data_IF_532273663417
#
_entry.id   IF_532273663417
#
_cell.length_a   1.000
_cell.length_b   1.000
_cell.length_c   1.000
_cell.angle_alpha   90.00
_cell.angle_beta   90.00
_cell.angle_gamma   90.00
#
_symmetry.space_group_name_H-M   'P 1'
#
loop_
_entity.id
_entity.type
_entity.pdbx_description
1 polymer ?
#
# COMPACT_ATOMS: atom_id res chain seq x y z
N UNK A 1 -57.56 7.91 36.40
CA UNK A 1 -56.79 6.60 35.89
C UNK A 1 -56.54 6.62 35.10
N UNK A 2 -54.98 6.38 35.18
CA UNK A 2 -54.02 6.61 34.88
C UNK A 2 -54.02 5.56 33.46
N UNK A 3 -53.53 6.35 32.40
CA UNK A 3 -52.66 5.73 31.50
C UNK A 3 -51.29 6.11 30.88
N UNK A 4 -50.19 5.21 31.90
CA UNK A 4 -48.52 5.34 31.29
C UNK A 4 -48.66 5.00 30.31
N UNK A 5 -48.69 5.37 29.02
CA UNK A 5 -48.17 4.44 27.94
C UNK A 5 -46.80 4.69 28.28
N UNK A 6 -46.03 3.96 28.65
CA UNK A 6 -44.58 3.16 28.67
C UNK A 6 -44.04 3.52 27.50
N UNK A 7 -43.86 4.38 26.54
CA UNK A 7 -43.08 4.20 25.29
C UNK A 7 -41.43 3.69 25.75
N UNK A 8 -41.62 2.26 25.52
CA UNK A 8 -40.55 1.28 25.04
C UNK A 8 -40.07 1.72 23.65
N UNK A 9 -39.08 2.73 24.06
CA UNK A 9 -38.33 3.13 22.57
C UNK A 9 -37.31 1.98 22.47
N UNK A 10 -37.48 1.40 21.94
CA UNK A 10 -36.76 0.33 21.52
C UNK A 10 -35.87 1.34 20.12
N UNK A 11 -34.88 1.60 21.06
CA UNK A 11 -33.95 1.76 20.43
C UNK A 11 -32.98 0.91 19.85
N UNK A 12 -32.93 0.66 18.92
CA UNK A 12 -31.67 -0.66 18.24
C UNK A 12 -31.05 0.51 16.89
N UNK A 13 -30.55 1.46 18.05
CA UNK A 13 -29.47 2.48 17.25
C UNK A 13 -27.96 1.20 17.42
N UNK A 14 -27.69 0.60 16.30
CA UNK A 14 -26.31 -0.03 16.19
C UNK A 14 -25.66 1.21 16.77
N UNK A 15 -25.41 1.55 18.19
CA UNK A 15 -24.33 2.24 18.39
C UNK A 15 -23.11 2.30 18.48
N UNK A 16 -22.61 2.26 17.14
CA UNK A 16 -21.11 2.18 17.13
C UNK A 16 -20.62 3.44 17.73
N UNK A 17 -19.97 3.22 18.76
CA UNK A 17 -18.98 4.12 19.12
C UNK A 17 -17.30 3.70 18.79
N UNK A 18 -16.66 4.77 17.93
CA UNK A 18 -15.50 4.23 17.81
C UNK A 18 -14.46 3.99 19.11
N UNK A 19 -13.27 3.00 18.53
CA UNK A 19 -12.77 3.01 20.21
C UNK A 19 -11.33 3.53 20.82
N UNK A 20 -11.31 4.70 19.89
CA UNK A 20 -10.35 5.60 20.00
C UNK A 20 -10.72 6.34 20.57
N UNK A 21 -11.42 7.44 19.88
CA UNK A 21 -12.01 8.63 20.64
C UNK A 21 -13.23 8.56 21.24
N UNK A 22 -13.85 7.61 21.36
CA UNK A 22 -14.73 7.64 21.55
C UNK A 22 -16.37 8.06 21.67
N UNK A 23 -16.53 8.30 20.34
CA UNK A 23 -17.51 9.20 19.46
C UNK A 23 -18.54 8.35 18.55
N UNK A 24 -19.65 8.82 18.23
CA UNK A 24 -20.61 8.21 17.80
C UNK A 24 -20.61 8.86 16.32
N UNK A 25 -20.31 10.23 16.45
CA UNK A 25 -20.81 11.26 15.07
C UNK A 25 -19.10 10.89 14.08
N UNK A 26 -19.07 10.89 12.88
CA UNK A 26 -18.22 11.13 11.80
C UNK A 26 -18.65 11.90 11.02
N UNK A 27 -18.44 13.06 11.73
CA UNK A 27 -18.95 14.39 11.08
C UNK A 27 -17.89 14.59 9.37
N UNK A 28 -17.05 13.63 9.12
CA UNK A 28 -16.80 13.97 7.65
C UNK A 28 -15.30 12.59 7.49
N UNK A 29 -15.59 11.19 8.54
CA UNK A 29 -14.98 10.39 7.68
C UNK A 29 -15.57 8.84 7.29
N UNK A 30 -15.08 7.96 7.14
CA UNK A 30 -15.12 6.63 7.36
C UNK A 30 -15.69 5.31 8.05
N UNK A 31 -16.33 4.94 8.84
CA UNK A 31 -16.03 3.72 9.31
C UNK A 31 -15.47 2.51 8.77
N UNK A 32 -14.27 2.04 10.02
CA UNK A 32 -13.55 0.70 8.97
C UNK A 32 -13.55 -0.37 10.40
N UNK A 33 -13.70 -1.30 9.99
CA UNK A 33 -13.85 -2.74 10.91
C UNK A 33 -12.33 -3.37 10.53
N UNK A 34 -11.04 -2.89 11.24
CA UNK A 34 -10.16 -3.27 10.70
C UNK A 34 -9.51 -4.88 11.45
N UNK A 35 -10.45 -5.47 11.96
CA UNK A 35 -10.29 -6.73 12.67
C UNK A 35 -11.64 -7.37 12.85
N UNK A 36 -11.07 -8.50 13.69
CA UNK A 36 -12.06 -9.52 13.99
C UNK A 36 -12.54 -9.34 15.18
N UNK A 37 -12.19 -8.58 16.25
CA UNK A 37 -13.09 -7.90 17.38
C UNK A 37 -14.53 -8.17 17.30
N UNK A 38 -14.99 -8.07 18.51
CA UNK A 38 -16.61 -8.18 19.06
C UNK A 38 -16.91 -6.95 19.44
N UNK A 39 -18.14 -6.52 19.69
CA UNK A 39 -18.83 -5.52 20.56
C UNK A 39 -19.01 -4.02 19.61
N UNK A 40 -17.90 -3.15 19.99
CA UNK A 40 -17.88 -1.75 20.30
C UNK A 40 -16.24 -1.66 19.78
N UNK A 41 -15.49 -2.79 20.34
CA UNK A 41 -13.86 -2.65 19.90
C UNK A 41 -13.88 -3.19 18.72
N UNK A 42 -14.56 -2.99 17.88
CA UNK A 42 -14.63 -3.57 16.15
C UNK A 42 -14.86 -2.40 15.16
N UNK A 43 -15.07 -1.43 15.53
CA UNK A 43 -15.84 -0.02 14.99
C UNK A 43 -14.46 0.88 15.62
N UNK A 44 -13.70 1.77 14.74
CA UNK A 44 -13.35 2.70 14.54
C UNK A 44 -13.25 4.08 13.26
N UNK A 45 -13.05 4.85 13.49
CA UNK A 45 -13.06 5.68 12.32
C UNK A 45 -11.99 5.37 11.75
N UNK A 46 -12.09 5.64 10.16
CA UNK A 46 -10.56 5.78 9.47
C UNK A 46 -9.60 6.49 10.37
N UNK A 47 -10.01 7.70 9.97
CA UNK A 47 -8.97 8.98 10.54
C UNK A 47 -8.04 8.49 11.77
N UNK A 48 -8.96 8.34 12.81
CA UNK A 48 -8.74 7.73 13.92
C UNK A 48 -7.91 6.37 14.06
N UNK A 49 -7.78 5.76 13.34
CA UNK A 49 -7.12 4.35 12.76
C UNK A 49 -5.68 4.95 12.35
N UNK A 50 -5.88 5.90 11.20
CA UNK A 50 -4.63 5.95 10.67
C UNK A 50 -4.00 7.24 11.51
N UNK A 51 -4.27 7.66 12.34
CA UNK A 51 -3.56 8.19 12.84
C UNK A 51 -3.16 7.53 14.57
N UNK A 52 -3.93 6.73 14.88
CA UNK A 52 -3.60 5.62 15.75
C UNK A 52 -2.40 4.74 14.85
N UNK A 53 -2.49 4.50 13.69
CA UNK A 53 -1.41 3.58 13.29
C UNK A 53 0.03 4.48 13.40
N UNK A 54 -0.06 5.58 12.61
CA UNK A 54 1.11 6.77 12.81
C UNK A 54 2.13 6.23 13.90
N UNK A 55 1.22 6.50 15.32
CA UNK A 55 2.13 6.38 16.65
C UNK A 55 2.35 4.89 17.29
N UNK A 56 1.96 3.72 16.83
CA UNK A 56 1.28 2.35 17.31
C UNK A 56 2.57 1.86 17.20
N UNK A 57 3.27 1.17 17.91
CA UNK A 57 4.28 -0.19 18.18
C UNK A 57 4.56 -0.60 16.61
N UNK A 58 5.58 -1.09 15.98
CA UNK A 58 5.55 -1.53 14.68
C UNK A 58 4.89 -3.42 14.99
N UNK A 59 4.68 -3.82 16.37
CA UNK A 59 3.86 -4.77 16.43
C UNK A 59 2.42 -4.95 15.93
N UNK A 60 2.13 -3.56 17.02
CA UNK A 60 0.69 -3.49 16.68
C UNK A 60 0.52 -2.68 15.54
N UNK A 61 0.95 -2.08 14.62
CA UNK A 61 0.87 -1.78 13.23
C UNK A 61 0.78 -2.82 12.43
N UNK A 62 1.09 -4.03 12.32
CA UNK A 62 1.26 -5.35 11.92
C UNK A 62 -0.38 -6.06 12.14
N UNK A 63 -0.88 -6.18 13.35
CA UNK A 63 -1.90 -6.83 13.78
C UNK A 63 -2.36 -6.56 14.88
N UNK A 64 -4.01 -6.36 15.36
CA UNK A 64 -4.58 -6.32 16.39
C UNK A 64 -3.49 -6.95 18.06
N UNK A 65 -3.66 -5.76 19.01
CA UNK A 65 -3.32 -6.33 20.04
C UNK A 65 -4.22 -6.84 20.80
N UNK A 66 -5.64 -7.36 20.89
CA UNK A 66 -6.42 -7.61 21.18
C UNK A 66 -7.03 -9.22 20.88
N UNK A 67 -7.32 -8.99 19.70
CA UNK A 67 -7.59 -10.44 18.79
C UNK A 67 -6.25 -10.98 18.07
N UNK A 68 -4.95 -10.14 17.96
CA UNK A 68 -4.44 -10.89 16.68
C UNK A 68 -4.25 -10.98 15.77
N UNK A 69 -5.38 -10.47 15.08
CA UNK A 69 -5.78 -10.44 13.62
C UNK A 69 -4.59 -9.96 12.86
N UNK A 70 -4.22 -10.12 11.81
CA UNK A 70 -3.51 -9.66 11.08
C UNK A 70 -3.78 -8.48 10.30
N UNK A 71 -3.28 -7.01 9.55
CA UNK A 71 -4.12 -6.17 9.29
C UNK A 71 -3.92 -6.51 7.84
N UNK A 72 -5.35 -6.44 6.81
CA UNK A 72 -5.13 -6.76 5.96
C UNK A 72 -4.77 -5.27 4.95
N UNK A 73 -3.39 -4.84 5.03
CA UNK A 73 -3.10 -4.08 3.93
C UNK A 73 -3.39 -4.06 1.73
N UNK A 74 -3.54 -3.14 1.67
CA UNK A 74 -3.86 -2.69 0.37
C UNK A 74 -3.48 -1.53 -0.72
N UNK A 75 -2.22 -1.70 -1.27
CA UNK A 75 -1.96 0.05 -2.40
C UNK A 75 -3.01 0.11 -2.86
N UNK A 76 -3.58 1.98 -2.73
CA UNK A 76 -5.01 2.09 -2.95
C UNK A 76 -4.32 3.22 -3.96
N UNK A 77 -4.97 4.04 -4.85
CA UNK A 77 -4.79 5.41 -5.17
C UNK A 77 -5.31 6.77 -4.78
N UNK A 78 -4.34 7.47 -4.48
CA UNK A 78 -4.65 8.85 -3.67
C UNK A 78 -5.50 8.93 -4.42
N UNK A 79 -6.53 10.50 -3.79
CA UNK A 79 -7.81 11.06 -5.01
C UNK A 79 -6.61 12.04 -5.91
N UNK A 80 -6.92 12.16 -6.70
CA UNK A 80 -5.76 13.17 -8.07
C UNK A 80 -5.60 14.22 -7.11
N UNK A 81 -6.43 15.04 -6.29
CA UNK A 81 -5.98 16.22 -5.26
C UNK A 81 -4.72 16.09 -4.39
N UNK A 82 -4.86 14.74 -3.91
CA UNK A 82 -3.67 14.28 -3.17
C UNK A 82 -2.60 13.98 -3.55
N UNK A 83 -2.45 14.32 -5.24
CA UNK A 83 -1.49 13.86 -5.66
C UNK A 83 0.08 14.56 -5.43
N UNK A 84 0.95 14.21 -5.08
CA UNK A 84 2.31 14.81 -4.79
C UNK A 84 3.62 15.20 -6.03
N UNK A 85 4.04 16.06 -6.47
CA UNK A 85 4.90 15.68 -7.47
C UNK A 85 6.31 15.41 -6.41
N UNK A 86 6.34 14.05 -7.22
CA UNK A 86 7.66 13.21 -6.26
C UNK A 86 9.05 14.15 -6.28
N UNK A 87 9.63 13.90 -5.08
CA UNK A 87 10.75 14.81 -4.37
C UNK A 87 11.99 14.49 -5.29
N UNK A 88 11.87 14.55 -6.74
CA UNK A 88 12.89 12.92 -7.30
C UNK A 88 13.81 14.55 -8.07
N UNK A 89 14.97 14.76 -7.32
CA UNK A 89 15.78 15.59 -8.18
C UNK A 89 17.13 14.73 -8.80
N UNK A 90 16.87 14.96 -10.08
CA UNK A 90 17.71 14.24 -10.99
C UNK A 90 18.26 15.01 -11.84
N UNK A 91 19.56 14.75 -11.65
CA UNK A 91 21.18 15.53 -12.13
C UNK A 91 20.76 14.53 -13.91
N UNK A 92 21.34 16.16 -15.09
CA UNK A 92 21.33 15.33 -16.10
C UNK A 92 22.61 14.31 -16.72
N UNK A 93 23.20 13.99 -15.34
CA UNK A 93 24.11 12.67 -15.43
C UNK A 93 23.34 11.48 -15.56
N UNK A 94 22.51 11.77 -14.13
CA UNK A 94 21.80 10.42 -13.46
C UNK A 94 21.06 10.09 -15.08
N UNK A 95 20.09 10.97 -15.90
CA UNK A 95 19.70 11.08 -16.63
C UNK A 95 20.10 10.08 -17.82
N UNK A 96 21.29 10.82 -18.26
CA UNK A 96 21.88 9.76 -19.32
C UNK A 96 22.05 8.58 -19.19
N UNK A 97 22.78 8.12 -17.29
CA UNK A 97 22.95 6.86 -16.98
C UNK A 97 21.81 6.10 -16.85
N UNK A 98 20.33 6.83 -16.37
CA UNK A 98 19.26 5.68 -16.77
C UNK A 98 18.78 5.67 -18.24
N UNK A 99 19.08 6.56 -19.24
CA UNK A 99 18.96 5.96 -20.83
C UNK A 99 19.70 5.07 -21.47
N UNK A 100 21.09 5.19 -20.42
CA UNK A 100 22.23 4.32 -21.18
C UNK A 100 21.83 2.82 -20.45
N UNK A 101 21.16 2.68 -19.64
CA UNK A 101 20.13 0.73 -18.93
C UNK A 101 19.86 1.09 -19.41
N UNK A 102 18.89 1.42 -19.71
CA UNK A 102 17.70 1.45 -20.49
C UNK A 102 17.57 0.83 -21.98
N UNK A 103 18.43 1.53 -22.71
CA UNK A 103 19.09 0.99 -24.04
C UNK A 103 19.96 -0.21 -24.09
N UNK A 104 20.63 -0.55 -23.00
CA UNK A 104 21.41 -1.68 -23.11
C UNK A 104 20.62 -2.73 -22.73
N UNK A 105 19.69 -2.36 -21.44
CA UNK A 105 18.80 -3.25 -21.03
C UNK A 105 17.73 -4.37 -22.31
N UNK A 106 17.51 -3.19 -23.02
CA UNK A 106 16.30 -2.99 -24.31
C UNK A 106 17.18 -3.96 -25.37
N UNK A 107 18.58 -3.75 -25.56
CA UNK A 107 19.43 -4.39 -26.71
C UNK A 107 19.72 -5.71 -26.31
N UNK A 108 20.09 -5.75 -24.82
CA UNK A 108 19.78 -7.38 -23.96
C UNK A 108 19.12 -8.27 -24.24
N UNK A 109 17.53 -7.88 -23.94
CA UNK A 109 16.21 -8.72 -24.59
C UNK A 109 16.22 -8.89 -25.67
N UNK A 110 16.76 -7.80 -26.62
CA UNK A 110 16.33 -7.99 -27.67
C UNK A 110 17.40 -8.98 -28.21
N UNK A 111 18.74 -9.31 -28.02
CA UNK A 111 19.35 -9.97 -28.56
C UNK A 111 19.17 -11.59 -28.04
N UNK A 112 18.18 -11.76 -26.46
CA UNK A 112 17.73 -13.09 -26.17
C UNK A 112 16.81 -13.91 -26.50
N UNK A 113 15.98 -12.99 -27.25
CA UNK A 113 14.86 -13.30 -28.41
C UNK A 113 15.21 -14.15 -29.93
N UNK A 114 16.31 -13.19 -30.06
CA UNK A 114 16.84 -13.43 -31.81
C UNK A 114 17.37 -14.83 -31.19
N UNK A 115 18.40 -14.92 -30.39
CA UNK A 115 19.27 -16.07 -29.73
C UNK A 115 18.15 -17.11 -29.26
N UNK A 116 17.01 -17.09 -28.84
CA UNK A 116 15.82 -18.23 -28.62
C UNK A 116 15.60 -18.48 -30.33
N UNK A 117 15.25 -17.36 -30.66
CA UNK A 117 14.89 -17.57 -32.57
C UNK A 117 15.97 -18.47 -33.47
N UNK A 118 17.17 -18.46 -32.85
CA UNK A 118 18.65 -19.34 -33.69
C UNK A 118 19.43 -18.42 -34.36
N UNK A 119 19.02 -16.79 -34.40
CA UNK A 119 19.40 -16.03 -35.17
C UNK A 119 20.61 -15.24 -34.44
N UNK A 120 21.22 -15.64 -33.57
CA UNK A 120 21.79 -15.21 -32.47
C UNK A 120 22.38 -16.17 -31.92
N UNK A 121 24.06 -16.05 -31.81
CA UNK A 121 25.22 -17.07 -31.26
C UNK A 121 24.48 -16.96 -29.39
N UNK A 122 25.27 -17.84 -28.58
CA UNK A 122 24.69 -17.90 -27.81
C UNK A 122 25.76 -17.18 -26.99
N UNK A 123 26.93 -17.79 -27.23
CA UNK A 123 28.02 -16.71 -26.98
C UNK A 123 28.38 -15.54 -26.97
N UNK A 124 27.61 -14.62 -27.79
CA UNK A 124 27.64 -13.39 -28.35
C UNK A 124 26.80 -12.78 -27.28
N UNK A 125 25.75 -13.25 -26.85
CA UNK A 125 24.49 -13.13 -25.39
C UNK A 125 24.66 -13.13 -24.09
N UNK A 126 26.00 -14.56 -23.87
CA UNK A 126 26.42 -14.58 -22.77
C UNK A 126 27.33 -13.73 -22.38
N UNK A 127 27.95 -12.76 -23.01
CA UNK A 127 29.03 -11.92 -23.41
C UNK A 127 28.69 -10.51 -22.71
N UNK A 128 27.18 -10.15 -23.56
CA UNK A 128 26.78 -9.31 -23.03
C UNK A 128 25.77 -9.42 -22.05
N UNK A 129 25.22 -10.53 -21.37
CA UNK A 129 24.36 -10.48 -20.19
C UNK A 129 25.90 -10.20 -18.87
N UNK A 130 26.83 -10.98 -18.97
CA UNK A 130 27.81 -10.54 -18.05
C UNK A 130 27.97 -9.14 -18.24
N UNK A 131 28.48 -8.46 -19.81
CA UNK A 131 28.79 -7.12 -19.31
C UNK A 131 26.97 -5.99 -18.60
N UNK A 132 26.11 -6.11 -18.89
CA UNK A 132 24.95 -5.79 -18.20
C UNK A 132 24.64 -6.29 -17.03
N UNK A 133 25.51 -7.51 -16.48
CA UNK A 133 25.09 -7.52 -14.69
C UNK A 133 26.09 -6.92 -13.65
N UNK A 134 27.22 -6.71 -14.43
CA UNK A 134 28.31 -6.19 -13.97
C UNK A 134 28.07 -4.49 -13.71
N UNK A 135 27.84 -4.07 -14.85
CA UNK A 135 27.37 -2.37 -14.88
C UNK A 135 26.23 -1.80 -14.65
N UNK A 136 25.10 -2.94 -14.83
CA UNK A 136 23.47 -2.10 -14.83
C UNK A 136 23.28 -3.22 -13.90
N UNK A 137 23.22 -4.50 -13.63
CA UNK A 137 22.11 -5.01 -12.18
C UNK A 137 23.59 -5.25 -11.15
N UNK A 138 24.28 -4.10 -10.76
CA UNK A 138 25.07 -3.68 -9.53
C UNK A 138 23.53 -3.52 -8.37
N UNK A 139 24.45 -4.01 -7.40
CA UNK A 139 22.75 -4.11 -6.12
C UNK A 139 22.48 -2.43 -6.19
N UNK A 140 24.17 -1.58 -6.28
CA UNK A 140 23.94 -0.30 -5.96
C UNK A 140 22.78 0.68 -7.10
N UNK A 141 22.70 0.21 -8.44
CA UNK A 141 21.86 0.33 -9.53
C UNK A 141 20.64 0.04 -8.89
N UNK A 142 20.12 -1.19 -8.42
CA UNK A 142 18.89 -1.94 -8.35
C UNK A 142 18.66 -0.67 -7.29
N UNK A 143 19.37 -0.53 -5.94
CA UNK A 143 18.56 0.72 -4.93
C UNK A 143 18.62 1.43 -5.38
N UNK A 144 19.44 2.46 -6.37
CA UNK A 144 18.94 3.68 -6.77
C UNK A 144 17.30 3.56 -7.38
N UNK A 145 17.07 2.41 -8.43
CA UNK A 145 15.73 2.51 -9.37
C UNK A 145 14.78 1.52 -8.51
N UNK A 146 15.11 1.03 -7.15
CA UNK A 146 13.98 0.98 -6.23
C UNK A 146 13.50 2.09 -5.11
N UNK A 147 14.44 2.68 -4.84
CA UNK A 147 14.32 4.08 -4.00
C UNK A 147 13.98 5.10 -4.97
N UNK A 148 14.30 5.46 -6.68
CA UNK A 148 12.74 6.45 -7.23
C UNK A 148 11.78 6.00 -7.84
N UNK A 149 11.65 4.12 -7.64
CA UNK A 149 10.29 3.86 -7.87
C UNK A 149 9.43 4.06 -6.75
N UNK A 150 10.19 3.61 -5.76
CA UNK A 150 9.51 4.04 -4.38
C UNK A 150 9.21 5.30 -3.71
N UNK A 151 9.84 6.50 -4.63
CA UNK A 151 9.15 7.82 -4.16
C UNK A 151 8.14 8.49 -5.33
N UNK A 152 8.30 7.70 -6.87
CA UNK A 152 7.03 7.78 -7.66
C UNK A 152 5.79 6.80 -7.16
N UNK A 153 5.93 5.68 -6.65
CA UNK A 153 4.75 5.03 -5.69
C UNK A 153 4.42 6.03 -4.61
N UNK A 154 4.82 6.55 -3.84
CA UNK A 154 4.90 7.34 -2.51
C UNK A 154 3.74 8.52 -2.82
N UNK A 155 4.25 9.13 -4.31
CA UNK A 155 3.47 10.34 -4.70
C UNK A 155 1.94 10.06 -5.25
N UNK A 156 1.57 9.00 -5.41
CA UNK A 156 0.13 8.45 -6.25
C UNK A 156 -0.34 7.57 -5.38
N UNK A 157 0.32 6.59 -4.62
CA UNK A 157 0.03 5.17 -3.86
C UNK A 157 0.14 5.69 -2.47
N UNK A 158 -1.37 5.01 -1.73
CA UNK A 158 -0.87 5.07 -0.23
C UNK A 158 -1.30 3.48 -0.02
N UNK A 159 -0.89 3.15 1.80
CA UNK A 159 -1.15 2.15 2.28
C UNK A 159 -3.06 2.02 2.86
N UNK A 160 -3.41 1.37 2.36
CA UNK A 160 -4.94 1.39 3.29
C UNK A 160 -5.13 0.40 3.65
N UNK A 161 -5.64 0.05 5.00
CA UNK A 161 -6.22 -1.01 5.62
C UNK A 161 -7.66 -1.35 5.53
N UNK A 162 -7.84 -2.72 5.02
CA UNK A 162 -9.08 -2.71 4.55
C UNK A 162 -10.26 -3.36 5.94
N UNK A 163 -11.36 -3.82 5.44
CA UNK A 163 -12.27 -3.87 6.45
C UNK A 163 -12.37 -5.52 6.41
N UNK A 164 -12.43 -5.85 7.64
CA UNK A 164 -12.64 -7.27 8.06
C UNK A 164 -13.88 -7.88 7.91
N UNK A 165 -14.35 -8.62 6.44
CA UNK A 165 -15.62 -8.90 6.09
C UNK A 165 -15.46 -10.50 6.99
N UNK A 166 -16.76 -10.76 7.33
CA UNK A 166 -16.99 -12.41 7.54
C UNK A 166 -17.85 -13.18 7.21
N UNK A 167 -17.03 -14.38 6.82
CA UNK A 167 -17.50 -15.31 5.43
C UNK A 167 -18.77 -15.78 5.61
N UNK A 168 -19.50 -15.32 6.59
CA UNK A 168 -21.08 -15.39 6.57
C UNK A 168 -21.92 -13.93 6.30
N UNK A 169 -20.66 -13.12 5.61
CA UNK A 169 -21.22 -11.91 4.41
C UNK A 169 -21.11 -12.36 2.95
N UNK A 170 -20.76 -13.26 2.61
CA UNK A 170 -20.57 -13.37 0.84
C UNK A 170 -21.40 -14.76 0.55
#
# INVERSE_FOLDING_TARGET
MGLVASCVLSVTVDERVCKFCYGEDDQNGRWLRPCMCSGSLKWVHLRCFDHWMEKAPAQQQVQCQTCRYVYVKTWVLKPFSEWCRPAIKLTTWECIEIFLDTYSTYKFLRGFILMLEGHRSFVVQCLHFLFWRIFIATDRRLAYYTSLGRQMLSSIFEISVKDFVSDSEM
#
